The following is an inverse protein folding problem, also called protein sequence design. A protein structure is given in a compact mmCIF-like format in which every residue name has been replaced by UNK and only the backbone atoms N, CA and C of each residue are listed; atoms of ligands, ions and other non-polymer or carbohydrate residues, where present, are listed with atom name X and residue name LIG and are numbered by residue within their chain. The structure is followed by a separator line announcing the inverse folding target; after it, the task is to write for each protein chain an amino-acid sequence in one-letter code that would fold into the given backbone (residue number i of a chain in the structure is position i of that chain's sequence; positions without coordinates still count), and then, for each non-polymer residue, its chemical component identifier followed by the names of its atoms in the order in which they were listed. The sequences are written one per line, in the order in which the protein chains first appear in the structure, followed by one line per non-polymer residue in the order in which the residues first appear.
data_IF_091242840563
#
_entry.id   IF_091242840563
#
_cell.length_a   1.000
_cell.length_b   1.000
_cell.length_c   1.000
_cell.angle_alpha   90.00
_cell.angle_beta   90.00
_cell.angle_gamma   90.00
#
_symmetry.space_group_name_H-M   'P 1'
#
loop_
_entity.id
_entity.type
_entity.pdbx_description
1 polymer ?
#
# COMPACT_ATOMS: atom_id res chain seq x y z
N UNK A 1 -19.85 11.66 -2.89
CA UNK A 1 -20.22 10.95 -1.18
C UNK A 1 -19.33 9.62 -1.36
N UNK A 2 -19.98 8.70 -2.43
CA UNK A 2 -19.47 7.20 -2.24
C UNK A 2 -18.19 7.15 -2.33
N UNK A 3 -17.14 7.54 -2.97
CA UNK A 3 -15.75 7.95 -3.39
C UNK A 3 -15.32 7.89 -2.33
N UNK A 4 -15.34 9.34 -1.14
CA UNK A 4 -14.90 9.33 0.18
C UNK A 4 -15.58 8.69 1.47
N UNK A 5 -16.49 7.22 1.28
CA UNK A 5 -16.22 6.42 1.88
C UNK A 5 -15.43 5.61 1.53
N UNK A 6 -15.42 4.93 0.41
CA UNK A 6 -14.74 3.68 0.02
C UNK A 6 -13.36 3.90 0.17
N UNK A 7 -12.92 5.21 -0.49
CA UNK A 7 -11.08 5.09 -0.17
C UNK A 7 -10.70 4.97 1.20
N UNK A 8 -11.28 5.48 2.26
CA UNK A 8 -10.59 5.12 3.63
C UNK A 8 -11.01 3.26 3.98
N UNK A 9 -12.59 3.04 3.64
CA UNK A 9 -12.01 1.65 3.76
C UNK A 9 -11.46 0.77 2.83
N UNK A 10 -10.84 0.97 1.54
CA UNK A 10 -10.00 0.39 0.89
C UNK A 10 -8.87 0.09 1.63
N UNK A 11 -8.00 1.47 2.28
CA UNK A 11 -6.93 1.82 2.79
C UNK A 11 -7.37 1.01 4.48
N UNK A 12 -8.22 0.94 5.12
CA UNK A 12 -8.37 0.08 6.43
C UNK A 12 -8.88 -1.52 6.04
N UNK A 13 -8.66 -1.88 5.02
CA UNK A 13 -8.63 -3.32 4.46
C UNK A 13 -7.55 -3.70 4.33
N UNK A 14 -6.69 -2.55 3.72
CA UNK A 14 -5.30 -2.71 3.02
C UNK A 14 -4.26 -2.85 4.71
N UNK A 15 -4.78 -2.03 5.02
CA UNK A 15 -4.20 -2.26 6.44
C UNK A 15 -4.31 -3.31 7.17
N UNK A 16 -5.55 -3.82 7.61
CA UNK A 16 -5.63 -5.09 8.18
C UNK A 16 -5.21 -6.37 7.75
N UNK A 17 -5.00 -6.48 6.74
CA UNK A 17 -4.40 -7.45 5.79
C UNK A 17 -3.17 -7.39 5.93
N UNK A 18 -2.23 -6.09 5.94
CA UNK A 18 -1.23 -6.18 6.59
C UNK A 18 -0.48 -6.30 7.31
N UNK A 19 -1.35 -6.19 8.77
CA UNK A 19 -1.00 -6.97 10.29
C UNK A 19 -1.35 -7.94 10.51
N UNK A 20 -2.30 -8.72 9.37
CA UNK A 20 -2.32 -9.98 9.62
C UNK A 20 -1.37 -10.70 9.31
N UNK A 21 -0.48 -10.44 8.28
CA UNK A 21 0.84 -10.93 7.39
C UNK A 21 1.98 -10.71 8.97
N UNK A 22 1.83 -9.72 9.32
CA UNK A 22 3.09 -9.50 10.32
C UNK A 22 2.53 -10.77 11.73
N UNK A 23 1.63 -11.30 11.54
CA UNK A 23 1.25 -12.24 13.05
C UNK A 23 2.17 -13.22 12.83
N UNK A 24 2.34 -13.96 14.11
CA UNK A 24 3.43 -15.20 14.69
C UNK A 24 2.59 -16.29 13.43
N UNK A 25 1.72 -16.44 13.39
CA UNK A 25 0.59 -18.05 13.04
C UNK A 25 0.34 -17.35 10.82
N UNK A 26 0.86 -16.02 10.69
CA UNK A 26 1.05 -15.80 9.07
C UNK A 26 1.44 -16.43 7.80
N UNK A 27 1.00 -17.15 6.70
CA UNK A 27 1.78 -18.04 6.09
C UNK A 27 2.34 -16.72 5.25
N UNK A 28 3.29 -17.36 4.57
CA UNK A 28 4.36 -16.85 3.51
C UNK A 28 3.86 -15.95 2.52
N UNK A 29 2.39 -16.20 1.92
CA UNK A 29 1.44 -15.29 1.07
C UNK A 29 1.65 -14.06 2.35
N UNK A 30 1.30 -13.58 3.21
CA UNK A 30 0.66 -13.03 4.11
C UNK A 30 1.67 -11.93 4.19
N UNK A 31 2.53 -12.25 5.04
CA UNK A 31 3.92 -11.80 4.79
C UNK A 31 4.42 -10.83 4.09
N UNK A 32 4.73 -11.85 2.30
CA UNK A 32 5.27 -10.70 1.59
C UNK A 32 4.28 -10.08 1.09
N UNK A 33 2.89 -9.91 1.30
CA UNK A 33 2.08 -8.53 1.61
C UNK A 33 2.09 -7.78 1.97
N UNK A 34 2.81 -8.28 3.27
CA UNK A 34 2.84 -7.08 4.29
C UNK A 34 3.76 -6.39 4.24
N UNK A 35 5.10 -7.07 3.66
CA UNK A 35 6.58 -6.45 3.66
C UNK A 35 6.03 -5.73 2.08
N UNK A 36 5.41 -6.42 0.80
CA UNK A 36 5.06 -4.92 -0.11
C UNK A 36 4.19 -4.05 0.28
N UNK A 37 3.18 -4.24 0.96
CA UNK A 37 2.86 -2.84 1.35
C UNK A 37 3.00 -2.03 2.26
N UNK A 38 4.28 -2.61 3.19
CA UNK A 38 4.77 -1.54 3.59
C UNK A 38 5.93 -0.72 2.87
N UNK A 39 6.79 -1.75 2.26
CA UNK A 39 7.42 -0.86 0.60
C UNK A 39 6.73 0.05 0.24
N UNK A 40 5.28 -0.34 -0.51
CA UNK A 40 4.72 0.67 -1.30
C UNK A 40 4.10 1.68 -0.24
N UNK A 41 4.13 1.63 0.80
CA UNK A 41 3.62 3.14 1.58
C UNK A 41 5.19 4.22 2.17
N UNK A 42 6.11 3.24 2.01
CA UNK A 42 6.97 4.35 2.04
C UNK A 42 7.71 4.76 0.68
N UNK A 43 7.28 4.15 -0.18
CA UNK A 43 7.20 4.90 -1.75
C UNK A 43 6.12 5.84 -1.97
N UNK A 44 4.81 5.91 -1.74
CA UNK A 44 4.27 6.89 -1.36
C UNK A 44 4.24 7.97 -0.80
N UNK A 45 4.64 7.66 0.47
CA UNK A 45 5.41 8.86 1.43
C UNK A 45 6.84 9.16 1.00
N UNK A 46 7.84 9.08 0.11
CA UNK A 46 8.87 9.89 -0.85
C UNK A 46 8.51 10.28 -2.10
N UNK A 47 6.87 9.83 -2.27
CA UNK A 47 6.25 10.80 -3.49
C UNK A 47 5.77 12.33 -3.19
N UNK A 48 5.13 12.09 -1.62
CA UNK A 48 4.30 13.02 -1.51
C UNK A 48 4.83 13.60 -0.12
N UNK A 49 5.76 13.48 0.43
CA UNK A 49 6.62 14.07 1.60
C UNK A 49 7.89 13.83 1.36
N UNK A 50 8.02 14.90 0.65
CA UNK A 50 10.11 14.65 0.25
C UNK A 50 10.96 15.08 1.76
N UNK A 51 9.74 15.95 2.25
CA UNK A 51 10.86 16.53 3.42
C UNK A 51 11.23 15.52 4.66
N UNK A 52 10.41 14.24 4.44
CA UNK A 52 10.53 13.13 5.17
C UNK A 52 11.87 12.07 4.67
N UNK A 53 11.60 11.48 3.70
CA UNK A 53 12.14 10.91 2.65
C UNK A 53 12.94 11.34 1.19
N UNK A 54 12.77 12.47 1.24
CA UNK A 54 13.30 13.27 -0.16
C UNK A 54 14.92 12.90 -0.23
N UNK A 55 15.45 12.36 0.83
CA UNK A 55 17.21 12.32 0.70
C UNK A 55 17.13 10.87 0.25
N UNK A 56 15.90 10.26 0.07
CA UNK A 56 16.38 8.90 -0.85
C UNK A 56 15.51 8.67 -1.93
N UNK A 57 14.37 10.16 -2.31
CA UNK A 57 14.33 10.06 -3.59
C UNK A 57 14.79 10.89 -4.74
N UNK A 58 15.42 10.28 -5.80
CA UNK A 58 16.17 11.14 -6.59
C UNK A 58 14.96 12.16 -6.91
N UNK A 59 16.32 13.34 -7.64
CA UNK A 59 15.54 14.58 -7.40
C UNK A 59 14.48 14.49 -8.53
N UNK A 60 13.58 15.18 -8.76
CA UNK A 60 12.53 15.51 -9.77
C UNK A 60 11.19 13.95 -9.57
N UNK A 61 11.30 13.03 -8.76
CA UNK A 61 10.59 12.38 -8.01
C UNK A 61 8.83 12.59 -7.12
N UNK A 62 9.26 13.91 -6.92
CA UNK A 62 8.00 14.29 -5.69
C UNK A 62 7.12 14.79 -6.91
N UNK A 63 6.02 14.60 -6.55
CA UNK A 63 5.01 14.70 -7.25
C UNK A 63 4.66 15.03 -8.84
N UNK A 64 5.42 13.66 -9.66
CA UNK A 64 5.48 13.12 -10.67
C UNK A 64 4.03 12.41 -11.24
N UNK A 65 3.35 13.22 -11.99
CA UNK A 65 2.00 12.92 -12.29
C UNK A 65 2.28 11.27 -13.36
N UNK A 66 3.11 10.35 -13.34
CA UNK A 66 3.69 9.41 -13.58
C UNK A 66 4.26 8.51 -13.24
N UNK A 67 4.77 9.17 -11.71
CA UNK A 67 5.11 7.92 -10.31
C UNK A 67 3.83 8.29 -9.60
N UNK A 68 3.08 9.03 -9.66
CA UNK A 68 1.95 9.17 -8.95
C UNK A 68 0.22 8.07 -9.31
N UNK A 69 0.89 7.85 -10.90
CA UNK A 69 0.01 6.82 -11.04
C UNK A 69 0.12 5.98 -11.26
N UNK A 70 1.34 5.45 -11.03
CA UNK A 70 2.04 4.28 -11.07
C UNK A 70 1.81 3.80 -9.30
N UNK A 71 1.73 4.95 -8.48
CA UNK A 71 1.87 4.25 -6.99
C UNK A 71 -0.06 4.18 -6.66
N UNK A 72 -0.48 4.32 -7.81
CA UNK A 72 -2.48 4.41 -7.19
C UNK A 72 -2.77 3.41 -8.07
N UNK A 73 -1.87 2.78 -9.04
CA UNK A 73 -2.34 1.55 -9.51
C UNK A 73 -1.35 0.20 -8.63
N UNK A 74 -0.62 0.86 -7.96
CA UNK A 74 -0.10 -0.07 -6.88
C UNK A 74 -1.05 -0.40 -5.68
N UNK A 75 -1.72 0.34 -5.41
CA UNK A 75 -2.70 0.85 -4.16
C UNK A 75 -4.31 0.19 -4.75
N UNK A 76 -4.64 0.23 -6.31
CA UNK A 76 -4.77 -0.67 -6.19
C UNK A 76 -5.30 -2.38 -6.18
N UNK A 77 -4.03 -2.79 -6.39
CA UNK A 77 -3.58 -4.00 -6.70
C UNK A 77 -3.38 -4.75 -5.63
N UNK A 78 -2.63 -3.82 -4.54
CA UNK A 78 -3.07 -3.98 -2.80
C UNK A 78 -4.39 -4.33 -2.65
N UNK A 79 -5.13 -3.14 -2.68
CA UNK A 79 -6.35 -3.35 -2.26
C UNK A 79 -7.63 -4.94 -2.57
N UNK A 80 -7.02 -4.78 -4.14
CA UNK A 80 -7.46 -7.01 -4.59
C UNK A 80 -6.55 -7.76 -3.56
N UNK A 81 -5.42 -7.73 -3.74
CA UNK A 81 -4.54 -9.06 -3.37
C UNK A 81 -4.68 -8.88 -1.88
N UNK A 82 -5.21 -7.55 -0.91
CA UNK A 82 -5.65 -7.32 0.25
C UNK A 82 -7.03 -8.17 0.72
N UNK A 83 -7.72 -8.00 -0.28
CA UNK A 83 -9.31 -8.24 -0.30
C UNK A 83 -9.14 -10.26 -0.24
N UNK A 84 -8.54 -10.46 -1.35
CA UNK A 84 -8.33 -12.21 -1.37
C UNK A 84 -7.69 -12.87 -0.18
N UNK A 85 -6.17 -11.99 0.61
CA UNK A 85 -6.24 -12.68 1.73
C UNK A 85 -6.92 -12.51 2.66
N UNK A 86 -8.06 -11.83 2.92
CA UNK A 86 -9.31 -11.48 4.04
C UNK A 86 -10.20 -12.59 3.97
N UNK A 87 -10.67 -12.43 2.44
CA UNK A 87 -11.72 -13.66 2.19
C UNK A 87 -11.09 -15.08 2.59
N UNK A 88 -9.74 -15.28 2.40
CA UNK A 88 -9.63 -16.33 2.69
C UNK A 88 -9.40 -17.47 1.39
N UNK A 89 -8.28 -17.64 1.01
CA UNK A 89 -8.62 -18.87 0.02
C UNK A 89 -9.04 -20.40 0.66
N UNK A 90 -9.74 -20.40 -0.14
CA UNK A 90 -10.61 -21.93 0.58
C UNK A 90 -10.06 -23.04 -0.28
#
# INVERSE_FOLDING_TARGET
MLQTFLIPVAGLMILVAAIKGLMPKAGWRERLYSAFAGSWSGFGVAIYHPIWLGRFAPIGWVHNANLVMIFGLGLVLLGVLGASILIGDR
#
